data_IF_887407669334
#
_entry.id   IF_887407669334
#
_cell.length_a   1.000
_cell.length_b   1.000
_cell.length_c   1.000
_cell.angle_alpha   90.00
_cell.angle_beta   90.00
_cell.angle_gamma   90.00
#
_symmetry.space_group_name_H-M   'P 1'
#
loop_
_entity.id
_entity.type
_entity.pdbx_description
1 polymer ?
#
# COMPACT_ATOMS: atom_id res chain seq x y z
N UNK A 1 -21.17 -26.27 60.95
CA UNK A 1 -20.20 -24.88 60.77
C UNK A 1 -19.48 -25.09 59.45
N UNK A 2 -20.07 -24.81 58.11
CA UNK A 2 -19.34 -24.74 56.90
C UNK A 2 -18.29 -24.85 56.62
N UNK A 3 -17.53 -25.84 56.04
CA UNK A 3 -16.70 -25.90 55.28
C UNK A 3 -16.68 -24.58 53.85
N UNK A 4 -15.78 -23.40 54.09
CA UNK A 4 -15.86 -22.76 52.87
C UNK A 4 -15.12 -23.49 51.77
N UNK A 5 -15.77 -23.68 50.52
CA UNK A 5 -15.08 -24.23 49.41
C UNK A 5 -14.18 -22.78 48.68
N UNK A 6 -13.21 -23.37 48.14
CA UNK A 6 -12.09 -22.71 47.40
C UNK A 6 -12.74 -22.44 46.14
N UNK A 7 -12.85 -21.52 45.44
CA UNK A 7 -13.37 -20.78 44.38
C UNK A 7 -12.06 -21.26 43.44
N UNK A 8 -11.80 -21.56 42.36
CA UNK A 8 -10.42 -21.68 41.59
C UNK A 8 -10.64 -20.33 40.75
N UNK A 9 -9.37 -20.16 40.92
CA UNK A 9 -8.81 -19.02 40.01
C UNK A 9 -9.16 -18.94 38.18
N UNK A 10 -9.98 -18.50 37.65
CA UNK A 10 -10.09 -18.77 36.89
C UNK A 10 -8.65 -17.38 35.76
N UNK A 11 -7.99 -18.52 35.11
CA UNK A 11 -6.40 -18.06 34.58
C UNK A 11 -7.47 -17.39 33.39
N UNK A 12 -7.46 -15.41 33.23
CA UNK A 12 -7.64 -15.21 32.12
C UNK A 12 -7.29 -15.75 30.87
N UNK A 13 -7.87 -15.32 29.96
CA UNK A 13 -7.30 -16.24 28.70
C UNK A 13 -6.49 -15.15 28.35
N UNK A 14 -4.96 -15.65 28.78
CA UNK A 14 -3.90 -15.18 27.80
C UNK A 14 -4.35 -15.37 26.56
N UNK A 15 -4.47 -14.26 25.56
CA UNK A 15 -4.68 -14.19 24.01
C UNK A 15 -3.52 -14.80 24.04
N UNK A 16 -3.11 -16.00 23.61
CA UNK A 16 -2.05 -16.31 22.80
C UNK A 16 -1.65 -15.60 21.44
N UNK A 17 -0.81 -14.59 21.34
CA UNK A 17 -0.80 -13.87 20.45
C UNK A 17 -0.58 -15.25 18.84
N UNK A 18 -1.82 -15.10 18.27
CA UNK A 18 -1.98 -16.42 17.03
C UNK A 18 -1.13 -15.91 16.21
N UNK A 19 -0.25 -14.40 15.88
CA UNK A 19 0.88 -14.31 14.95
C UNK A 19 1.61 -13.54 15.65
N UNK A 20 3.30 -14.01 15.44
CA UNK A 20 4.14 -13.60 16.09
C UNK A 20 5.28 -13.02 14.72
N UNK A 21 4.93 -12.81 13.82
CA UNK A 21 5.91 -12.43 12.88
C UNK A 21 5.20 -11.99 11.56
N UNK A 22 5.21 -10.23 11.29
CA UNK A 22 4.26 -10.28 10.07
C UNK A 22 5.40 -9.38 9.10
N UNK A 23 5.78 -9.66 7.47
CA UNK A 23 6.03 -9.19 6.60
C UNK A 23 5.77 -8.45 5.85
N UNK A 24 5.51 -7.18 6.01
CA UNK A 24 5.00 -6.22 4.86
C UNK A 24 5.75 -6.07 3.36
N UNK A 25 5.22 -6.34 2.52
CA UNK A 25 5.95 -6.03 0.91
C UNK A 25 5.36 -4.66 0.58
N UNK A 26 5.56 -3.70 -0.60
CA UNK A 26 5.04 -3.34 -1.32
C UNK A 26 5.33 -1.90 -1.70
N UNK A 27 4.80 -1.29 -2.43
CA UNK A 27 4.90 0.48 -2.50
C UNK A 27 4.44 1.38 -1.16
N UNK A 28 4.68 2.78 -2.23
CA UNK A 28 4.33 3.98 -1.37
C UNK A 28 3.09 3.78 -0.76
N UNK A 29 1.67 3.08 -0.80
CA UNK A 29 0.23 2.77 -0.32
C UNK A 29 0.78 2.12 0.75
N UNK A 30 1.54 1.22 1.18
CA UNK A 30 1.97 0.13 2.08
C UNK A 30 3.33 1.11 2.73
N UNK A 31 4.07 1.78 2.31
CA UNK A 31 5.03 2.70 2.92
C UNK A 31 4.85 3.66 3.91
N UNK A 32 3.43 4.40 3.51
CA UNK A 32 2.93 5.33 3.89
C UNK A 32 4.03 6.60 4.16
N UNK A 33 4.43 7.53 2.85
CA UNK A 33 5.34 8.68 2.75
C UNK A 33 4.41 9.78 3.19
N UNK A 34 4.93 10.95 3.90
CA UNK A 34 4.57 11.94 4.37
C UNK A 34 3.60 11.85 5.91
N UNK A 35 3.58 10.56 6.48
CA UNK A 35 3.39 10.61 7.99
C UNK A 35 4.65 10.09 8.86
N UNK A 36 4.53 11.29 9.70
CA UNK A 36 5.76 10.92 10.84
C UNK A 36 5.19 9.96 12.02
N UNK A 37 6.10 9.34 12.60
CA UNK A 37 7.66 9.65 12.53
C UNK A 37 8.09 8.57 10.98
N UNK A 38 8.95 9.05 10.23
CA UNK A 38 9.85 8.36 9.12
C UNK A 38 10.75 7.47 9.97
N UNK A 39 10.75 5.69 9.40
CA UNK A 39 11.22 4.88 9.84
C UNK A 39 12.59 4.85 8.67
N UNK A 40 12.30 4.70 7.71
CA UNK A 40 13.96 4.69 6.68
C UNK A 40 13.30 5.77 5.73
N UNK A 41 13.97 6.73 5.36
CA UNK A 41 13.93 7.60 4.54
C UNK A 41 14.26 7.47 3.04
N UNK A 42 14.79 6.69 3.12
CA UNK A 42 15.00 6.48 1.33
C UNK A 42 14.00 5.44 0.92
N UNK A 43 13.49 4.92 1.83
CA UNK A 43 12.24 3.99 1.32
C UNK A 43 10.88 4.74 1.30
N UNK A 44 11.16 5.93 1.88
CA UNK A 44 10.21 6.79 2.58
C UNK A 44 8.67 6.26 3.34
N UNK A 45 9.53 5.39 4.08
CA UNK A 45 8.40 4.23 5.00
C UNK A 45 8.04 4.99 6.54
N UNK A 46 6.97 5.20 6.85
CA UNK A 46 6.81 5.39 7.80
C UNK A 46 6.48 4.48 8.82
N UNK A 47 7.16 5.09 10.39
CA UNK A 47 6.14 4.20 11.38
C UNK A 47 5.04 3.59 12.17
N UNK A 48 4.06 4.67 11.37
CA UNK A 48 2.71 4.95 10.72
C UNK A 48 2.57 4.27 10.07
N UNK A 49 2.66 3.20 9.13
CA UNK A 49 2.17 2.74 8.00
C UNK A 49 1.36 1.33 8.72
N UNK A 50 0.37 1.10 7.84
CA UNK A 50 -0.47 0.20 8.04
C UNK A 50 -0.40 -1.04 8.63
N UNK A 51 1.20 -1.60 8.42
CA UNK A 51 1.77 -3.00 8.88
C UNK A 51 2.27 -2.19 10.01
N UNK A 52 3.17 -1.50 10.47
CA UNK A 52 3.14 -1.00 11.75
C UNK A 52 2.46 -0.79 12.75
N UNK A 53 1.22 0.11 12.68
CA UNK A 53 0.12 -0.25 13.11
C UNK A 53 -1.08 -1.51 13.67
N UNK A 54 -0.68 -2.43 12.43
CA UNK A 54 -1.16 -4.01 13.24
C UNK A 54 -0.11 -4.71 13.89
N UNK A 55 1.08 -4.55 13.71
CA UNK A 55 1.80 -5.20 14.36
C UNK A 55 1.65 -5.00 15.90
N UNK A 56 1.69 -3.64 15.83
CA UNK A 56 1.13 -3.16 17.41
C UNK A 56 0.13 -3.63 18.22
N UNK A 57 -0.75 -3.60 17.36
CA UNK A 57 -2.50 -3.68 17.88
C UNK A 57 -2.52 -5.57 18.22
N UNK A 58 -1.51 -6.72 17.28
CA UNK A 58 -1.31 -7.54 17.47
C UNK A 58 -0.32 -8.05 18.71
N UNK A 59 0.39 -7.09 18.87
CA UNK A 59 1.80 -7.15 19.80
C UNK A 59 3.22 -8.36 19.12
N UNK A 60 2.79 -8.36 17.60
CA UNK A 60 3.44 -9.19 16.81
C UNK A 60 5.00 -8.32 16.39
N UNK A 61 6.21 -8.62 16.11
CA UNK A 61 7.48 -8.14 15.51
C UNK A 61 6.67 -8.66 13.86
N UNK A 62 7.51 -7.19 13.61
CA UNK A 62 7.70 -6.49 12.39
C UNK A 62 8.90 -7.15 11.31
N UNK A 63 8.70 -7.40 10.15
CA UNK A 63 9.83 -7.11 8.96
C UNK A 63 9.23 -6.22 7.58
N UNK A 64 9.37 -5.33 8.21
CA UNK A 64 8.73 -3.84 7.06
C UNK A 64 9.56 -4.11 5.67
N UNK A 65 9.20 -4.47 4.66
CA UNK A 65 10.29 -4.42 3.52
C UNK A 65 9.80 -3.51 2.10
N UNK A 66 8.79 -2.65 2.44
CA UNK A 66 8.11 -1.86 1.75
C UNK A 66 8.72 -0.92 1.05
N UNK A 67 9.00 -0.18 -0.23
CA UNK A 67 9.56 0.77 -0.41
C UNK A 67 9.01 1.51 -1.42
N UNK A 68 8.99 3.01 -1.70
CA UNK A 68 7.91 3.61 -2.25
C UNK A 68 8.28 3.63 -3.94
N UNK A 69 7.21 3.68 -4.57
CA UNK A 69 7.85 3.70 -6.14
C UNK A 69 8.65 2.29 -6.44
N UNK A 70 8.11 1.26 -5.76
CA UNK A 70 8.55 -0.21 -5.89
C UNK A 70 6.97 -0.32 -6.92
N UNK A 71 7.76 -1.22 -8.26
CA UNK A 71 6.54 -2.26 -9.29
C UNK A 71 7.08 -3.81 -8.41
N UNK A 72 5.74 -4.38 -9.47
CA UNK A 72 5.99 -6.44 -8.94
C UNK A 72 7.12 -6.64 -9.23
N UNK A 73 7.59 -5.82 -10.52
CA UNK A 73 9.73 -6.40 -10.70
C UNK A 73 10.23 -6.28 -9.86
N UNK A 74 10.28 -5.29 -9.11
CA UNK A 74 10.52 -4.73 -7.10
C UNK A 74 10.32 -5.30 -6.40
N UNK A 75 9.54 -5.45 -6.75
CA UNK A 75 9.14 -6.70 -4.94
C UNK A 75 9.44 -8.01 -5.60
N UNK A 76 9.82 -8.35 -6.74
CA UNK A 76 9.75 -9.72 -7.24
C UNK A 76 11.03 -10.39 -7.45
N UNK A 77 11.83 -9.97 -7.92
CA UNK A 77 13.45 -10.11 -8.52
C UNK A 77 14.36 -9.49 -9.04
N UNK A 78 13.83 -7.70 -8.93
CA UNK A 78 14.66 -7.20 -9.53
C UNK A 78 15.01 -6.13 -8.53
N UNK A 79 16.35 -5.68 -8.34
CA UNK A 79 16.73 -4.17 -7.24
C UNK A 79 16.13 -3.34 -7.59
N UNK A 80 15.59 -2.01 -6.67
CA UNK A 80 14.95 -1.04 -6.95
C UNK A 80 16.49 0.01 -6.52
N UNK A 81 17.00 0.49 -7.44
CA UNK A 81 18.36 1.56 -7.48
C UNK A 81 17.66 2.78 -8.14
N UNK A 82 17.99 3.61 -6.32
CA UNK A 82 17.79 5.18 -6.34
C UNK A 82 19.36 5.83 -6.96
N UNK A 83 20.53 5.34 -6.54
CA UNK A 83 21.65 5.62 -6.55
C UNK A 83 22.73 4.32 -6.91
N UNK A 84 23.96 4.50 -7.39
CA UNK A 84 24.79 3.02 -6.93
C UNK A 84 25.02 2.58 -5.25
N UNK A 85 24.97 4.09 -4.62
CA UNK A 85 25.45 3.63 -3.01
C UNK A 85 23.96 3.18 -2.31
N UNK A 86 22.95 3.57 -2.98
CA UNK A 86 21.49 2.79 -2.50
C UNK A 86 20.56 2.35 -3.21
N UNK A 87 20.42 1.01 -2.89
CA UNK A 87 19.90 0.13 -3.48
C UNK A 87 19.15 -1.61 -2.26
N UNK A 88 17.61 -1.09 -2.62
CA UNK A 88 17.06 -1.92 -2.16
C UNK A 88 17.19 -3.69 -3.15
N UNK A 89 17.67 -4.62 -1.99
CA UNK A 89 17.33 -5.99 -2.84
C UNK A 89 15.49 -6.01 -3.19
N UNK A 90 15.69 -6.98 -4.15
CA UNK A 90 14.89 -7.65 -4.33
C UNK A 90 13.40 -8.05 -2.97
N UNK A 91 12.33 -7.44 -2.78
CA UNK A 91 11.21 -7.08 -1.44
C UNK A 91 11.14 -8.59 -1.04
N UNK A 92 10.87 -9.89 -1.78
CA UNK A 92 10.65 -11.32 -1.61
C UNK A 92 11.47 -12.16 -1.23
N UNK A 93 12.99 -11.65 -1.44
CA UNK A 93 14.03 -12.16 -1.07
C UNK A 93 14.26 -11.81 0.37
N UNK A 94 13.52 -10.99 1.33
CA UNK A 94 14.13 -10.19 2.77
C UNK A 94 12.61 -11.07 3.47
N UNK A 95 11.80 -12.19 2.77
CA UNK A 95 10.59 -12.54 3.17
C UNK A 95 11.04 -13.33 4.77
N UNK A 96 11.22 -13.47 6.32
CA UNK A 96 11.16 -14.97 6.84
C UNK A 96 10.67 -15.90 6.55
N UNK A 97 11.40 -16.78 6.39
CA UNK A 97 10.34 -17.89 6.05
C UNK A 97 9.37 -18.58 7.47
N UNK A 98 9.81 -17.93 8.86
CA UNK A 98 8.78 -18.18 9.53
C UNK A 98 7.67 -17.21 10.00
N UNK A 99 8.07 -15.97 8.69
CA UNK A 99 6.65 -15.19 8.82
C UNK A 99 5.11 -15.80 8.99
N UNK A 100 4.19 -15.69 9.74
CA UNK A 100 2.62 -16.12 10.38
C UNK A 100 1.74 -15.14 9.03
N UNK A 101 2.05 -13.91 8.79
CA UNK A 101 1.38 -13.59 7.53
C UNK A 101 2.11 -12.13 6.93
N UNK A 102 1.81 -12.52 5.76
CA UNK A 102 2.64 -11.50 4.87
C UNK A 102 1.64 -10.35 3.94
N UNK A 103 1.88 -9.61 3.98
CA UNK A 103 0.97 -8.33 3.67
C UNK A 103 1.34 -8.00 2.35
N UNK A 104 0.73 -7.53 0.98
CA UNK A 104 1.30 -7.12 -0.13
C UNK A 104 0.33 -5.95 -0.78
N UNK A 105 1.21 -4.93 -0.76
CA UNK A 105 0.59 -3.67 -2.20
C UNK A 105 1.43 -2.98 -3.15
N UNK A 106 1.52 -3.79 -4.22
CA UNK A 106 2.10 -3.65 -5.35
C UNK A 106 0.98 -3.72 -6.57
N UNK A 107 1.43 -3.10 -7.92
CA UNK A 107 0.84 -2.89 -9.07
C UNK A 107 -0.05 -1.55 -9.69
N UNK A 108 0.13 -0.37 -8.61
CA UNK A 108 -0.28 0.88 -8.78
C UNK A 108 1.27 1.60 -9.67
N UNK A 109 1.52 1.26 -9.66
CA UNK A 109 3.36 1.98 -10.57
C UNK A 109 3.21 0.92 -11.71
N UNK A 110 3.45 -0.05 -11.69
CA UNK A 110 3.32 -0.76 -12.60
C UNK A 110 2.11 -0.09 -14.36
N UNK A 111 1.03 0.39 -13.40
CA UNK A 111 0.18 1.23 -13.93
C UNK A 111 0.40 2.50 -13.64
N UNK A 112 1.35 2.98 -13.43
CA UNK A 112 1.95 4.49 -13.48
C UNK A 112 1.19 5.68 -12.57
N UNK A 113 0.39 4.73 -11.82
CA UNK A 113 -1.16 5.77 -11.13
C UNK A 113 -0.23 6.86 -10.20
N UNK A 114 0.04 6.73 -9.43
CA UNK A 114 1.13 7.75 -8.38
C UNK A 114 1.27 8.58 -8.77
N UNK A 115 2.35 8.15 -9.71
CA UNK A 115 3.50 9.52 -10.09
C UNK A 115 3.03 10.42 -11.58
N UNK A 116 1.99 9.44 -12.23
CA UNK A 116 1.10 10.16 -12.95
C UNK A 116 0.19 11.52 -12.51
N UNK A 117 -0.44 11.07 -11.29
CA UNK A 117 -1.38 11.92 -10.62
C UNK A 117 -0.44 13.34 -10.27
N UNK A 118 1.08 12.96 -9.42
CA UNK A 118 1.80 13.95 -8.89
C UNK A 118 2.29 14.57 -10.36
N UNK A 119 2.83 14.20 -11.20
CA UNK A 119 3.35 14.96 -12.41
C UNK A 119 1.87 15.57 -12.89
N UNK A 120 0.65 15.45 -13.62
CA UNK A 120 -0.20 15.99 -13.28
C UNK A 120 -0.72 17.38 -12.68
N UNK A 121 -0.69 17.35 -11.30
CA UNK A 121 -0.25 18.33 -10.30
C UNK A 121 0.47 18.91 -10.36
N UNK A 122 1.88 18.54 -10.64
CA UNK A 122 2.62 19.76 -10.59
C UNK A 122 2.27 20.75 -11.80
N UNK A 123 2.29 19.71 -13.20
CA UNK A 123 2.26 20.85 -14.28
C UNK A 123 1.23 21.65 -14.49
N UNK A 124 0.15 21.13 -13.65
CA UNK A 124 -1.27 22.65 -13.44
C UNK A 124 -0.76 23.23 -12.67
N UNK A 125 -0.55 23.28 -11.29
CA UNK A 125 -0.17 24.37 -9.95
C UNK A 125 1.27 25.35 -10.63
N UNK A 126 1.96 24.46 -10.81
CA UNK A 126 3.83 25.04 -10.94
C UNK A 126 4.23 24.66 -12.28
N UNK A 127 3.87 24.77 -13.44
CA UNK A 127 4.51 24.26 -14.48
C UNK A 127 6.53 24.32 -14.75
N UNK A 128 6.66 25.98 -13.99
CA UNK A 128 8.23 26.36 -13.84
C UNK A 128 8.29 25.10 -12.82
N UNK A 129 8.25 24.12 -12.08
CA UNK A 129 8.81 23.75 -10.78
C UNK A 129 9.80 22.31 -11.56
N UNK A 130 10.53 22.39 -10.93
CA UNK A 130 11.66 21.23 -11.05
C UNK A 130 11.27 19.93 -10.92
N UNK A 131 10.04 19.61 -10.40
CA UNK A 131 9.48 18.04 -10.26
C UNK A 131 8.77 18.05 -11.54
N UNK A 132 8.14 19.05 -12.43
CA UNK A 132 7.83 19.06 -14.00
C UNK A 132 8.62 17.99 -15.15
N UNK A 133 9.68 18.78 -15.14
CA UNK A 133 11.11 17.68 -16.13
C UNK A 133 11.09 16.47 -15.55
N UNK A 134 11.60 16.56 -13.94
CA UNK A 134 11.61 15.31 -13.49
C UNK A 134 11.06 13.38 -13.54
N UNK A 135 9.38 14.23 -13.46
CA UNK A 135 8.57 13.52 -13.65
C UNK A 135 8.08 13.02 -14.88
N UNK A 136 8.23 14.61 -15.99
CA UNK A 136 7.83 14.19 -16.97
C UNK A 136 8.46 13.59 -18.19
N UNK A 137 9.86 13.36 -17.87
CA UNK A 137 10.55 12.08 -18.75
C UNK A 137 9.68 10.61 -19.03
N UNK A 138 9.01 10.07 -17.49
CA UNK A 138 8.42 8.75 -17.90
C UNK A 138 6.70 9.17 -18.29
N UNK A 139 6.58 10.63 -18.79
CA UNK A 139 5.45 10.45 -19.43
C UNK A 139 5.63 11.80 -21.01
N UNK A 140 6.75 11.74 -21.63
CA UNK A 140 6.88 12.10 -22.72
C UNK A 140 6.23 11.99 -23.95
N UNK A 141 5.24 10.70 -23.75
CA UNK A 141 3.87 10.35 -24.94
C UNK A 141 2.69 10.81 -24.35
N UNK A 142 2.85 11.16 -23.37
CA UNK A 142 1.66 11.63 -22.96
C UNK A 142 1.22 10.52 -21.14
N UNK A 143 0.00 10.50 -20.20
CA UNK A 143 -0.30 9.69 -19.17
C UNK A 143 -0.97 8.14 -20.13
N UNK A 144 -0.33 6.94 -20.25
CA UNK A 144 -1.07 6.30 -20.74
C UNK A 144 -2.31 5.84 -19.86
N UNK A 145 -3.70 5.45 -21.41
CA UNK A 145 -4.64 4.78 -20.58
C UNK A 145 -3.78 3.30 -20.49
N UNK A 146 -4.68 2.56 -19.05
CA UNK A 146 -4.26 1.28 -18.54
C UNK A 146 -4.71 0.30 -19.83
N UNK A 147 -3.88 -0.18 -20.54
CA UNK A 147 -4.47 -1.39 -21.50
C UNK A 147 -4.52 -2.76 -21.07
N UNK A 148 -5.24 -3.71 -21.64
CA UNK A 148 -5.66 -4.64 -21.15
C UNK A 148 -4.29 -5.60 -20.67
N UNK A 149 -3.40 -4.87 -21.82
CA UNK A 149 -1.77 -5.64 -22.09
C UNK A 149 -0.94 -5.09 -20.57
N UNK A 150 -1.55 -4.48 -19.80
CA UNK A 150 -0.49 -3.17 -18.92
C UNK A 150 -1.20 -4.86 -17.67
N UNK A 151 -2.06 -4.15 -17.40
CA UNK A 151 -3.22 -4.45 -16.77
C UNK A 151 -2.93 -6.35 -16.17
N UNK A 152 -2.97 -7.22 -16.98
CA UNK A 152 -2.60 -8.10 -17.18
C UNK A 152 -0.90 -8.50 -17.51
N UNK A 153 0.11 -7.95 -17.32
CA UNK A 153 1.19 -7.72 -16.98
C UNK A 153 1.30 -7.59 -15.42
N UNK A 154 0.71 -6.66 -14.94
CA UNK A 154 0.93 -5.86 -13.80
C UNK A 154 0.09 -7.63 -12.90
N UNK A 155 -0.80 -7.69 -13.34
CA UNK A 155 -1.61 -8.94 -12.52
C UNK A 155 -0.72 -10.41 -12.59
N UNK A 156 -0.36 -10.91 -13.83
CA UNK A 156 0.83 -11.88 -13.79
C UNK A 156 2.39 -11.34 -12.73
N UNK A 157 2.74 -10.11 -12.39
CA UNK A 157 3.71 -9.58 -11.93
C UNK A 157 3.15 -10.03 -10.01
N UNK A 158 2.14 -9.86 -9.36
CA UNK A 158 1.51 -10.09 -8.60
C UNK A 158 1.28 -11.12 -8.14
N UNK A 159 0.99 -12.07 -9.28
CA UNK A 159 0.97 -13.50 -9.25
C UNK A 159 2.09 -14.04 -8.73
N UNK A 160 3.30 -13.72 -9.84
CA UNK A 160 4.37 -14.12 -9.24
C UNK A 160 5.26 -14.13 -7.85
N UNK A 161 4.73 -12.82 -7.19
CA UNK A 161 5.51 -11.94 -5.82
C UNK A 161 4.62 -12.97 -5.14
N UNK A 162 3.37 -13.18 -5.05
CA UNK A 162 2.63 -14.24 -4.39
C UNK A 162 3.26 -15.68 -4.15
N UNK A 163 3.60 -15.93 -5.38
CA UNK A 163 3.84 -17.80 -5.69
C UNK A 163 5.25 -17.70 -4.68
N UNK A 164 6.05 -16.66 -5.10
CA UNK A 164 7.38 -16.70 -4.66
C UNK A 164 7.19 -16.56 -2.99
N UNK A 165 6.36 -15.58 -2.50
CA UNK A 165 5.78 -15.75 -1.22
C UNK A 165 5.81 -16.44 -0.04
N UNK A 166 5.29 -17.76 -1.10
CA UNK A 166 4.49 -19.13 -0.87
C UNK A 166 5.53 -19.69 -0.57
N UNK A 167 6.43 -19.60 -1.63
CA UNK A 167 7.47 -20.76 -1.53
C UNK A 167 8.71 -20.69 -0.44
N UNK A 168 8.47 -19.09 -0.24
CA UNK A 168 9.26 -18.80 0.90
C UNK A 168 9.29 -19.31 2.55
N UNK A 169 7.60 -18.48 2.72
CA UNK A 169 6.85 -19.19 3.66
C UNK A 169 5.74 -19.59 4.05
N UNK A 170 5.57 -21.07 3.71
CA UNK A 170 4.47 -21.82 3.29
C UNK A 170 3.42 -21.62 4.45
N UNK A 171 4.18 -21.70 5.10
CA UNK A 171 3.18 -21.45 6.43
C UNK A 171 2.50 -19.76 6.69
N UNK A 172 2.74 -19.12 5.99
CA UNK A 172 1.77 -17.78 6.22
C UNK A 172 0.44 -17.62 5.60
N UNK A 173 -0.15 -16.85 5.98
CA UNK A 173 -1.31 -16.46 5.54
C UNK A 173 -1.18 -14.61 4.86
N UNK A 174 -1.07 -14.85 3.15
CA UNK A 174 -0.94 -13.97 2.50
C UNK A 174 -1.96 -13.21 2.57
N UNK A 175 -2.22 -12.01 2.41
CA UNK A 175 -2.98 -10.85 2.35
C UNK A 175 -2.57 -10.02 1.25
N UNK A 176 -3.39 -10.01 0.25
CA UNK A 176 -3.43 -8.55 -0.46
C UNK A 176 -3.90 -7.80 -0.29
N UNK A 177 -3.45 -5.94 0.01
CA UNK A 177 -3.84 -5.09 0.78
C UNK A 177 -3.88 -3.93 -0.69
N UNK A 178 -5.78 -4.29 -1.55
CA UNK A 178 -5.17 -3.04 -2.19
C UNK A 178 -5.45 -1.57 -1.99
N UNK A 179 -5.92 -0.37 -2.94
CA UNK A 179 -5.09 0.52 -2.65
C UNK A 179 -6.68 1.39 -1.80
N UNK A 180 -6.41 2.02 -1.11
CA UNK A 180 -7.71 3.17 -1.02
C UNK A 180 -8.31 3.77 -1.94
N UNK A 181 -9.63 3.85 -2.03
CA UNK A 181 -9.76 5.18 -3.13
C UNK A 181 -9.42 6.44 -3.16
N UNK A 182 -8.93 6.65 -3.82
CA UNK A 182 -8.06 8.17 -3.89
C UNK A 182 -9.05 9.21 -4.36
N UNK A 183 -9.32 8.76 -5.55
CA UNK A 183 -10.33 9.65 -6.29
C UNK A 183 -12.04 9.30 -6.50
N UNK A 184 -13.02 10.03 -6.42
CA UNK A 184 -14.17 10.00 -6.81
C UNK A 184 -14.91 10.91 -7.87
N UNK A 185 -15.80 10.53 -8.44
CA UNK A 185 -16.72 11.86 -9.43
C UNK A 185 -16.58 13.47 -8.29
N UNK A 186 -16.59 13.34 -7.29
CA UNK A 186 -16.52 14.80 -6.48
C UNK A 186 -15.26 15.03 -6.23
N UNK A 187 -14.46 14.59 -6.58
CA UNK A 187 -12.94 15.02 -7.09
C UNK A 187 -11.80 16.14 -7.32
N UNK A 188 -13.06 16.14 -8.30
CA UNK A 188 -12.58 17.59 -9.44
C UNK A 188 -12.44 18.78 -8.29
N UNK A 189 -13.10 19.19 -7.68
CA UNK A 189 -12.88 20.45 -6.72
C UNK A 189 -11.93 20.18 -5.90
N UNK A 190 -11.71 19.03 -5.34
CA UNK A 190 -10.59 19.21 -3.96
C UNK A 190 -9.30 18.85 -5.01
N UNK A 191 -8.96 18.65 -5.92
CA UNK A 191 -7.52 18.37 -7.15
C UNK A 191 -7.18 19.15 -7.96
N UNK A 192 -5.94 19.24 -8.04
CA UNK A 192 -5.62 20.21 -9.53
C UNK A 192 -6.26 19.83 -10.91
N UNK A 193 -6.55 18.45 -10.69
CA UNK A 193 -6.66 18.30 -12.28
C UNK A 193 -8.69 18.63 -13.00
N UNK A 194 -8.14 18.83 -14.15
CA UNK A 194 -9.54 19.07 -15.09
C UNK A 194 -10.49 17.66 -15.08
N UNK A 195 -11.72 17.81 -15.51
CA UNK A 195 -12.62 16.57 -15.62
C UNK A 195 -12.31 15.38 -16.08
N UNK A 196 -11.41 15.45 -17.15
CA UNK A 196 -10.89 15.25 -18.64
C UNK A 196 -9.72 14.11 -17.42
N UNK A 197 -8.54 14.71 -16.70
CA UNK A 197 -7.37 13.93 -15.89
C UNK A 197 -7.92 13.42 -14.76
N UNK A 198 -9.12 13.63 -14.42
CA UNK A 198 -9.71 13.12 -12.92
C UNK A 198 -10.82 11.76 -13.48
N UNK A 199 -11.39 11.86 -14.57
CA UNK A 199 -11.54 10.67 -15.35
C UNK A 199 -10.89 9.21 -15.86
N UNK A 200 -9.10 10.01 -16.74
CA UNK A 200 -8.61 8.99 -16.70
C UNK A 200 -7.80 8.46 -15.42
N UNK A 201 -7.36 9.10 -14.64
CA UNK A 201 -7.22 8.37 -13.30
C UNK A 201 -8.34 7.41 -12.57
N UNK A 202 -9.39 7.77 -12.37
CA UNK A 202 -10.73 6.58 -12.36
C UNK A 202 -10.79 5.79 -13.02
N UNK A 203 -10.13 5.64 -14.48
CA UNK A 203 -9.62 4.41 -15.57
C UNK A 203 -8.78 4.06 -14.48
N UNK A 204 -7.73 4.32 -14.13
CA UNK A 204 -6.74 4.11 -13.83
C UNK A 204 -6.75 3.16 -12.64
N UNK A 205 -7.03 3.68 -11.70
CA UNK A 205 -7.90 3.21 -9.82
C UNK A 205 -8.39 2.22 -9.96
N UNK A 206 -9.56 2.18 -11.23
CA UNK A 206 -10.19 1.18 -11.33
C UNK A 206 -9.60 -0.36 -12.25
N UNK A 207 -8.75 -0.12 -12.81
CA UNK A 207 -7.85 -0.52 -13.56
C UNK A 207 -6.99 -1.70 -12.49
N UNK A 208 -6.19 -0.91 -11.64
CA UNK A 208 -5.55 -1.54 -10.35
C UNK A 208 -6.23 -2.58 -9.43
N UNK A 209 -7.82 -2.08 -9.07
CA UNK A 209 -9.03 -2.76 -8.32
C UNK A 209 -8.67 -3.97 -9.32
N UNK A 210 -9.27 -3.83 -10.44
CA UNK A 210 -8.50 -5.38 -11.36
C UNK A 210 -7.46 -6.20 -11.18
N UNK A 211 -6.82 -5.92 -11.11
CA UNK A 211 -5.61 -6.52 -10.71
C UNK A 211 -4.87 -6.91 -9.66
N UNK A 212 -5.81 -6.37 -8.64
CA UNK A 212 -5.81 -7.12 -7.57
C UNK A 212 -6.85 -8.68 -7.57
N UNK A 213 -8.00 -8.04 -7.40
CA UNK A 213 -9.21 -9.33 -7.50
C UNK A 213 -8.99 -10.56 -8.55
N UNK A 214 -8.10 -10.31 -9.73
CA UNK A 214 -7.67 -10.79 -10.65
C UNK A 214 -6.33 -12.22 -9.74
N UNK A 215 -5.59 -11.01 -9.39
CA UNK A 215 -4.39 -12.21 -8.79
C UNK A 215 -4.80 -12.41 -7.43
N UNK A 216 -5.73 -12.15 -6.72
CA UNK A 216 -6.46 -13.29 -5.47
C UNK A 216 -7.14 -14.49 -6.30
N UNK A 217 -8.08 -13.98 -7.47
CA UNK A 217 -8.67 -15.45 -7.60
C UNK A 217 -7.60 -16.49 -8.35
N UNK A 218 -6.56 -16.13 -8.54
CA UNK A 218 -5.65 -17.18 -9.09
C UNK A 218 -4.50 -17.37 -8.28
N UNK A 219 -4.50 -16.93 -6.80
CA UNK A 219 -3.86 -17.60 -6.24
C UNK A 219 -4.52 -17.85 -4.93
N UNK A 220 -3.41 -18.48 -3.81
CA UNK A 220 -4.31 -18.90 -2.38
C UNK A 220 -3.84 -17.27 -1.29
N UNK A 221 -3.86 -16.36 -2.26
CA UNK A 221 -3.98 -14.86 -1.40
C UNK A 221 -5.14 -14.28 -0.90
N UNK A 222 -5.25 -13.58 -0.04
CA UNK A 222 -6.89 -13.68 0.42
C UNK A 222 -6.55 -11.83 0.17
N UNK A 223 -8.00 -11.24 -0.40
CA UNK A 223 -7.97 -10.28 -0.99
C UNK A 223 -8.59 -9.34 0.37
N UNK A 224 -7.96 -8.50 0.86
CA UNK A 224 -8.69 -7.08 1.49
C UNK A 224 -8.70 -5.89 0.54
N UNK A 225 -9.71 -5.69 0.65
CA UNK A 225 -10.38 -4.54 -0.33
C UNK A 225 -10.20 -2.58 0.68
N UNK A 226 -9.42 -2.74 0.62
CA UNK A 226 -8.96 -1.38 1.38
C UNK A 226 -9.84 -0.13 0.51
N UNK A 227 -10.14 -0.45 -0.91
CA UNK A 227 -10.88 0.36 -2.08
C UNK A 227 -12.44 0.50 -1.31
N UNK A 228 -13.02 -0.67 -1.40
CA UNK A 228 -14.50 -0.82 -0.54
C UNK A 228 -14.68 -0.03 0.46
N UNK A 229 -13.53 -0.26 1.71
CA UNK A 229 -13.46 0.66 2.62
C UNK A 229 -13.85 2.35 2.77
N UNK A 230 -13.06 2.44 1.73
CA UNK A 230 -12.89 3.72 1.78
C UNK A 230 -13.34 4.94 0.54
N UNK A 231 -14.86 4.34 0.25
CA UNK A 231 -15.44 4.70 -0.65
C UNK A 231 -15.85 6.19 -0.50
N UNK A 232 -16.23 6.49 0.79
CA UNK A 232 -16.90 7.30 1.35
C UNK A 232 -15.46 8.52 1.66
N UNK A 233 -14.37 8.43 1.84
CA UNK A 233 -13.20 9.00 1.88
C UNK A 233 -12.20 9.12 1.27
N UNK A 234 -12.52 9.69 0.13
CA UNK A 234 -11.78 10.12 -1.09
C UNK A 234 -11.39 11.26 -1.63
N UNK A 235 -10.65 11.68 -1.86
CA UNK A 235 -9.88 13.56 -1.94
C UNK A 235 -11.38 14.14 -2.27
N UNK A 236 -11.99 15.07 -0.80
CA UNK A 236 -12.89 16.20 -1.55
C UNK A 236 -14.40 15.75 -0.64
N UNK A 237 -14.37 14.28 0.27
CA UNK A 237 -15.05 14.10 1.09
C UNK A 237 -14.77 14.68 2.54
N UNK A 238 -16.04 14.70 3.51
CA UNK A 238 -15.63 15.08 4.68
C UNK A 238 -14.61 14.66 5.73
N UNK A 239 -13.92 13.67 5.30
CA UNK A 239 -13.45 12.93 5.86
C UNK A 239 -12.28 12.16 5.04
N UNK A 240 -10.95 12.99 4.34
CA UNK A 240 -10.32 11.92 3.61
C UNK A 240 -9.71 11.82 3.75
N UNK A 241 -9.21 10.06 4.18
CA UNK A 241 -7.98 9.28 4.61
C UNK A 241 -6.98 9.22 3.43
N UNK A 242 -7.09 10.34 2.37
CA UNK A 242 -5.98 10.56 1.21
C UNK A 242 -4.90 12.16 1.54
N UNK A 243 -3.92 11.49 1.50
CA UNK A 243 -3.78 13.31 1.38
C UNK A 243 -3.24 14.17 0.40
N UNK A 244 -3.67 15.60 0.28
CA UNK A 244 -4.13 16.16 -0.57
C UNK A 244 -2.76 16.47 -1.55
N UNK A 245 -2.82 17.38 -2.41
CA UNK A 245 -1.38 17.81 -3.24
C UNK A 245 -0.92 18.75 -2.46
N UNK A 246 0.22 18.39 -2.06
CA UNK A 246 1.81 19.22 -1.31
C UNK A 246 2.18 19.74 -2.04
N UNK A 247 2.24 21.05 -2.50
CA UNK A 247 3.43 21.86 -3.21
C UNK A 247 4.62 21.69 -2.64
N UNK A 248 5.05 21.83 -1.08
CA UNK A 248 6.20 21.65 -0.79
C UNK A 248 7.24 20.79 -1.02
N UNK A 249 8.24 20.91 -1.36
CA UNK A 249 9.37 19.88 -1.63
C UNK A 249 9.70 18.83 -0.86
N UNK A 250 9.12 19.20 0.62
CA UNK A 250 9.55 18.43 1.39
C UNK A 250 8.52 17.17 1.90
N UNK A 251 7.38 17.75 1.41
CA UNK A 251 6.03 16.88 1.63
C UNK A 251 5.20 16.53 0.31
N UNK A 252 5.58 16.66 -0.85
CA UNK A 252 5.39 16.64 -2.50
C UNK A 252 5.30 15.07 -2.16
N UNK A 253 6.33 14.06 -1.55
CA UNK A 253 6.14 12.73 -1.66
C UNK A 253 5.06 12.08 -1.35
N UNK A 254 4.51 12.59 -0.51
CA UNK A 254 2.98 12.31 0.21
C UNK A 254 1.45 12.23 -0.39
N UNK A 255 1.68 13.52 -1.42
CA UNK A 255 0.88 13.65 -2.13
C UNK A 255 -0.09 12.36 -2.79
N UNK A 256 -1.63 12.46 -2.63
CA UNK A 256 -2.28 11.21 -3.03
C UNK A 256 -2.28 10.35 -2.66
N UNK A 257 -0.99 9.92 -1.52
CA UNK A 257 -1.15 8.74 -0.39
C UNK A 257 -2.37 8.38 0.21
N UNK A 258 -2.20 7.18 1.36
CA UNK A 258 -3.27 7.27 2.53
C UNK A 258 -2.50 8.26 3.78
N UNK A 259 -3.51 8.71 4.11
CA UNK A 259 -2.77 9.75 5.48
C UNK A 259 -2.65 8.59 6.55
N UNK A 260 -2.65 9.02 7.85
CA UNK A 260 -2.59 8.27 8.84
C UNK A 260 -4.02 7.59 9.37
N UNK A 261 -4.87 8.55 9.05
CA UNK A 261 -6.22 7.49 9.18
C UNK A 261 -6.58 6.47 8.40
N UNK A 262 -6.42 6.66 7.12
CA UNK A 262 -6.49 5.62 5.95
C UNK A 262 -5.17 4.41 6.43
N UNK A 263 -4.24 4.95 6.76
CA UNK A 263 -3.50 3.40 7.45
C UNK A 263 -3.88 2.89 8.71
N UNK A 264 -4.59 3.87 9.42
CA UNK A 264 -5.29 2.89 10.64
C UNK A 264 -6.63 1.76 10.09
N UNK A 265 -7.37 2.82 9.08
CA UNK A 265 -8.62 1.72 8.30
C UNK A 265 -8.26 0.55 8.18
N UNK A 266 -7.22 0.40 7.40
CA UNK A 266 -6.57 -0.87 6.62
C UNK A 266 -5.71 -1.53 7.80
N UNK A 267 -5.30 -0.99 8.58
CA UNK A 267 -4.70 -1.75 9.47
C UNK A 267 -5.67 -2.35 10.89
N UNK A 268 -6.86 -1.97 11.07
CA UNK A 268 -8.06 -2.53 11.71
C UNK A 268 -9.11 -3.31 11.00
N UNK A 269 -8.90 -3.18 9.32
CA UNK A 269 -9.51 -4.16 8.61
C UNK A 269 -8.90 -5.65 8.78
N UNK A 270 -7.41 -5.36 8.63
CA UNK A 270 -6.19 -6.28 8.98
C UNK A 270 -6.63 -6.93 10.15
N UNK A 271 -6.53 -6.74 10.93
CA UNK A 271 -6.88 -7.01 12.62
C UNK A 271 -7.98 -8.30 12.31
N UNK A 272 -9.15 -7.45 11.79
CA UNK A 272 -10.42 -8.18 11.60
C UNK A 272 -10.40 -9.34 10.73
N UNK A 273 -9.92 -9.50 9.63
CA UNK A 273 -9.70 -10.98 8.84
C UNK A 273 -8.90 -11.83 9.38
N UNK A 274 -7.48 -11.30 9.94
CA UNK A 274 -6.76 -12.06 10.80
C UNK A 274 -7.71 -12.80 11.85
N UNK A 275 -8.48 -12.43 12.90
CA UNK A 275 -8.98 -12.47 14.54
C UNK A 275 -10.33 -13.20 13.60
N UNK A 276 -10.87 -13.55 12.20
CA UNK A 276 -12.08 -13.68 11.97
C UNK A 276 -11.57 -15.62 12.02
#
# INVERSE_FOLDING_TARGET
>A
MGLAAAHPVRWHDVRVNTYRLIAALGSSFAAGPGIEPIEEAAAMRSSRNYAHQLTTLLGAELVDLTVSGATTANVLDTPQQFSEQLVFPPQADGVPADADVVTITAGGNDLQFAGAMLYTAWLSADPSSPLVPMLGAMFSGGIPFPTEEAVEQATAGLVRVIEKVHTRAPDARILLVDYLTVLDDESVTATPFTAGELAQFLVIQNAIGRVFETAADRTVAELVRASALSVDHALGSAEPWVQPFHQDMMTTAGSFHPNEAGMTAIALELQRVLEA
#
